data_IF_897555711476
#
_entry.id   IF_897555711476
#
_cell.length_a   1.000
_cell.length_b   1.000
_cell.length_c   1.000
_cell.angle_alpha   90.00
_cell.angle_beta   90.00
_cell.angle_gamma   90.00
#
_symmetry.space_group_name_H-M   'P 1'
#
loop_
_entity.id
_entity.type
_entity.pdbx_description
1 polymer ?
#
# COMPACT_ATOMS: atom_id res chain seq x y z
N UNK A 1 15.18 12.77 69.36
CA UNK A 1 16.61 12.47 68.63
C UNK A 1 16.61 11.38 67.04
N UNK A 2 16.68 12.72 65.97
CA UNK A 2 16.11 12.43 64.51
C UNK A 2 15.72 13.60 64.02
N UNK A 3 16.05 14.67 63.72
CA UNK A 3 15.51 15.62 62.71
C UNK A 3 15.16 15.40 60.72
N UNK A 4 14.40 15.30 60.34
CA UNK A 4 14.07 15.16 58.90
C UNK A 4 13.91 16.48 58.13
N UNK A 5 15.16 17.08 58.01
CA UNK A 5 15.24 18.39 57.34
C UNK A 5 14.55 18.86 55.88
N UNK A 6 13.67 19.72 56.21
CA UNK A 6 12.68 20.60 54.87
C UNK A 6 14.31 20.82 54.09
N UNK A 7 14.16 20.67 52.72
CA UNK A 7 14.83 20.89 51.75
C UNK A 7 14.28 22.29 50.78
N UNK A 8 14.23 23.02 51.29
CA UNK A 8 13.77 24.04 50.52
C UNK A 8 13.73 23.83 48.66
N UNK A 9 12.72 24.58 48.04
CA UNK A 9 12.41 25.29 46.41
C UNK A 9 13.36 25.69 46.73
N UNK A 10 14.67 25.62 45.24
CA UNK A 10 15.09 26.75 44.66
C UNK A 10 14.44 27.23 43.33
N UNK A 11 13.51 27.97 43.41
CA UNK A 11 13.20 28.59 41.97
C UNK A 11 14.47 29.31 41.53
N UNK A 12 14.40 29.00 39.99
CA UNK A 12 15.85 29.35 39.15
C UNK A 12 15.04 30.42 38.29
N UNK A 13 15.25 31.52 38.40
CA UNK A 13 14.37 32.76 37.55
C UNK A 13 15.27 32.43 36.20
N UNK A 14 14.16 31.91 35.22
CA UNK A 14 15.11 32.40 33.69
C UNK A 14 14.61 33.67 33.25
N UNK A 15 16.05 34.24 33.33
CA UNK A 15 16.30 35.29 32.25
C UNK A 15 16.05 35.09 30.86
N UNK A 16 14.80 35.34 30.14
CA UNK A 16 14.62 35.26 28.78
C UNK A 16 15.46 36.80 27.97
N UNK A 17 16.81 36.61 27.85
CA UNK A 17 16.88 37.30 26.58
C UNK A 17 16.78 37.16 25.53
N UNK A 18 15.69 37.97 24.85
CA UNK A 18 14.99 38.21 23.81
C UNK A 18 16.31 38.90 22.71
N UNK A 19 17.15 38.34 21.72
CA UNK A 19 17.82 38.63 20.88
C UNK A 19 16.73 38.75 19.51
N UNK A 20 16.12 39.63 19.56
CA UNK A 20 15.61 39.86 17.71
C UNK A 20 16.64 40.37 17.08
N UNK A 21 17.32 39.32 15.80
CA UNK A 21 17.96 39.81 15.15
C UNK A 21 18.05 39.06 13.51
N UNK A 22 17.05 39.55 12.99
CA UNK A 22 17.26 39.10 11.60
C UNK A 22 17.27 37.79 10.62
N UNK A 23 15.95 38.04 10.25
CA UNK A 23 15.54 37.31 9.24
C UNK A 23 14.63 37.55 8.37
N UNK A 24 15.98 38.41 7.66
CA UNK A 24 15.26 39.45 5.90
C UNK A 24 16.39 38.22 5.01
N UNK A 25 15.54 37.44 4.99
CA UNK A 25 15.95 36.41 3.80
C UNK A 25 15.97 34.71 3.88
N UNK A 26 15.62 34.32 2.80
CA UNK A 26 15.21 32.62 2.29
C UNK A 26 13.66 32.22 2.90
N UNK A 27 12.79 32.54 2.25
CA UNK A 27 11.22 32.05 2.41
C UNK A 27 11.20 32.44 0.66
N UNK A 28 12.29 31.49 -0.41
CA UNK A 28 10.93 31.26 -1.71
C UNK A 28 11.38 30.12 -2.06
N UNK A 29 10.46 29.51 -1.24
CA UNK A 29 10.12 27.60 -1.56
C UNK A 29 8.68 27.90 -1.42
N UNK A 30 8.09 28.72 -2.20
CA UNK A 30 6.54 28.27 -3.10
C UNK A 30 6.26 27.00 -3.33
N UNK A 31 6.18 26.31 -2.88
CA UNK A 31 5.39 25.36 -3.05
C UNK A 31 4.99 25.54 -4.20
N UNK A 32 4.88 25.00 -5.61
CA UNK A 32 3.88 25.31 -6.76
C UNK A 32 2.80 23.99 -6.54
N UNK A 33 1.88 24.16 -5.52
CA UNK A 33 1.01 22.69 -5.00
C UNK A 33 0.30 22.60 -6.36
N UNK A 34 0.28 22.31 -7.82
CA UNK A 34 -0.60 22.44 -8.26
C UNK A 34 -2.12 21.98 -7.93
N UNK A 35 -3.04 22.78 -7.73
CA UNK A 35 -4.24 22.72 -7.57
C UNK A 35 -4.95 21.51 -8.19
N UNK A 36 -4.87 20.63 -7.73
CA UNK A 36 -5.52 19.48 -8.70
C UNK A 36 -7.29 19.74 -7.91
N UNK A 37 -8.03 20.23 -9.10
CA UNK A 37 -9.39 20.81 -8.48
C UNK A 37 -10.21 18.92 -7.78
N UNK A 38 -10.45 19.88 -6.55
CA UNK A 38 -11.17 18.70 -5.74
C UNK A 38 -12.65 18.64 -6.42
N UNK A 39 -12.84 17.68 -7.47
CA UNK A 39 -14.29 17.43 -7.49
C UNK A 39 -15.06 16.58 -6.94
N UNK A 40 -15.76 17.87 -6.24
CA UNK A 40 -16.91 17.23 -5.33
C UNK A 40 -18.13 16.59 -5.89
N UNK A 41 -17.99 15.54 -6.68
CA UNK A 41 -19.12 14.37 -6.84
C UNK A 41 -19.75 13.74 -5.87
N UNK A 42 -21.17 13.51 -6.14
CA UNK A 42 -21.66 12.41 -5.36
C UNK A 42 -20.89 11.48 -4.98
N UNK A 43 -20.95 10.33 -3.99
CA UNK A 43 -19.63 9.21 -3.66
C UNK A 43 -20.34 8.64 -5.08
N UNK A 44 -18.83 7.82 -5.94
CA UNK A 44 -19.49 7.20 -6.87
C UNK A 44 -19.52 5.59 -6.25
N UNK A 45 -20.71 5.28 -6.33
CA UNK A 45 -20.56 4.04 -5.83
C UNK A 45 -20.21 2.85 -7.13
N UNK A 46 -19.10 2.57 -6.86
CA UNK A 46 -18.33 1.26 -7.96
C UNK A 46 -19.52 0.17 -7.76
N UNK A 47 -20.76 -0.23 -8.54
CA UNK A 47 -21.21 -1.62 -8.27
C UNK A 47 -20.38 -2.64 -9.01
N UNK A 48 -19.25 -2.54 -10.14
CA UNK A 48 -18.26 -3.35 -10.62
C UNK A 48 -17.34 -2.62 -11.31
N UNK A 49 -16.16 -3.00 -11.61
CA UNK A 49 -15.23 -2.42 -12.44
C UNK A 49 -14.93 -3.28 -13.51
N UNK A 50 -14.90 -2.91 -14.93
CA UNK A 50 -14.73 -3.28 -16.15
C UNK A 50 -13.69 -3.93 -16.22
N UNK A 51 -13.21 -4.68 -16.71
CA UNK A 51 -12.02 -5.35 -17.23
C UNK A 51 -11.71 -6.56 -18.46
N UNK A 52 -10.63 -6.30 -19.38
CA UNK A 52 -10.41 -6.84 -20.69
C UNK A 52 -10.41 -8.55 -20.43
N UNK A 53 -9.88 -8.98 -19.38
CA UNK A 53 -9.62 -10.48 -18.96
C UNK A 53 -9.21 -10.61 -17.47
N UNK A 54 -9.01 -11.72 -17.09
CA UNK A 54 -9.06 -12.58 -15.52
C UNK A 54 -7.43 -13.03 -15.56
N UNK A 55 -6.43 -12.48 -14.72
CA UNK A 55 -5.61 -12.72 -14.94
C UNK A 55 -5.16 -14.19 -14.06
N UNK A 56 -4.33 -15.01 -14.58
CA UNK A 56 -4.26 -16.92 -14.25
C UNK A 56 -2.25 -16.56 -14.89
N UNK A 57 -1.71 -17.35 -13.87
CA UNK A 57 -0.40 -17.78 -13.37
C UNK A 57 0.39 -17.74 -15.05
N UNK A 58 -1.03 -18.59 -16.06
CA UNK A 58 -0.15 -18.70 -17.10
C UNK A 58 -0.38 -17.38 -18.38
N UNK A 59 -1.15 -16.71 -17.85
CA UNK A 59 -1.40 -15.43 -18.78
C UNK A 59 -0.42 -14.23 -18.41
N UNK A 60 -0.47 -14.26 -16.95
CA UNK A 60 0.16 -13.44 -16.24
C UNK A 60 0.94 -13.90 -14.61
N UNK A 61 1.63 -14.68 -15.21
CA UNK A 61 2.60 -15.39 -14.16
C UNK A 61 3.27 -14.18 -13.17
N UNK A 62 2.74 -14.25 -11.80
CA UNK A 62 3.22 -13.50 -10.76
C UNK A 62 4.68 -12.73 -11.13
N UNK A 63 5.26 -11.46 -11.05
CA UNK A 63 6.05 -11.22 -10.98
C UNK A 63 6.31 -10.48 -9.26
N UNK A 64 7.66 -10.42 -9.30
CA UNK A 64 8.22 -9.80 -8.24
C UNK A 64 9.52 -8.63 -8.48
N UNK A 65 9.24 -7.56 -9.07
CA UNK A 65 9.55 -6.12 -9.48
C UNK A 65 10.31 -6.27 -10.19
N UNK A 66 9.69 -6.86 -11.50
CA UNK A 66 10.27 -6.99 -12.69
C UNK A 66 10.41 -8.53 -12.66
N UNK A 67 11.38 -9.09 -12.28
CA UNK A 67 11.20 -10.71 -12.15
C UNK A 67 10.48 -11.88 -11.97
N UNK A 68 10.27 -12.42 -12.70
CA UNK A 68 9.27 -13.83 -13.00
C UNK A 68 9.84 -14.64 -11.50
N UNK A 69 8.61 -14.86 -11.13
CA UNK A 69 8.72 -15.69 -9.70
C UNK A 69 8.90 -17.11 -10.13
N UNK A 70 9.75 -17.82 -10.20
CA UNK A 70 9.77 -19.40 -10.44
C UNK A 70 10.89 -19.79 -9.77
N UNK A 71 11.17 -21.11 -10.19
CA UNK A 71 11.98 -21.99 -9.18
C UNK A 71 13.70 -21.26 -8.99
N UNK A 72 14.52 -20.27 -9.93
CA UNK A 72 15.63 -19.84 -9.83
C UNK A 72 15.54 -18.76 -8.95
N UNK A 73 14.16 -17.94 -8.76
CA UNK A 73 14.17 -16.50 -8.14
C UNK A 73 14.60 -16.79 -6.44
N UNK A 74 15.51 -15.89 -5.71
CA UNK A 74 15.78 -16.13 -4.52
C UNK A 74 14.79 -16.48 -3.92
N UNK A 75 13.28 -15.46 -3.74
CA UNK A 75 12.26 -15.49 -3.36
C UNK A 75 11.70 -16.59 -3.82
N UNK A 76 11.37 -17.26 -4.37
CA UNK A 76 10.42 -19.06 -4.30
C UNK A 76 10.67 -19.76 -3.41
N UNK A 77 11.17 -19.74 -2.20
CA UNK A 77 10.94 -20.86 -1.42
C UNK A 77 9.19 -19.85 -0.66
N UNK A 78 9.58 -18.49 -0.52
CA UNK A 78 8.54 -17.61 0.42
C UNK A 78 7.22 -18.00 -0.68
N UNK A 79 7.16 -17.42 -1.94
CA UNK A 79 6.07 -17.31 -2.84
C UNK A 79 5.30 -18.61 -3.20
N UNK A 80 6.19 -19.98 -3.03
CA UNK A 80 6.08 -21.02 -4.13
C UNK A 80 4.20 -21.39 -3.64
N UNK A 81 4.19 -20.96 -2.30
CA UNK A 81 2.76 -21.89 -1.72
C UNK A 81 1.64 -21.25 -2.53
N UNK A 82 2.22 -19.83 -2.30
CA UNK A 82 0.94 -18.72 -2.89
C UNK A 82 0.61 -18.82 -3.90
N UNK A 83 1.76 -19.16 -4.56
CA UNK A 83 1.76 -18.88 -6.44
C UNK A 83 0.51 -20.11 -7.25
N UNK A 84 1.27 -21.45 -6.38
CA UNK A 84 0.40 -22.96 -6.16
C UNK A 84 -1.16 -22.26 -5.81
N UNK A 85 -1.17 -21.80 -4.40
CA UNK A 85 -2.39 -21.93 -4.23
C UNK A 85 -3.65 -20.87 -4.82
N UNK A 86 -2.93 -19.78 -5.68
CA UNK A 86 -3.80 -18.38 -6.02
C UNK A 86 -3.16 -18.66 -7.33
N UNK A 87 -3.83 -19.84 -8.59
CA UNK A 87 -3.12 -19.60 -9.78
C UNK A 87 -4.43 -19.00 -10.61
N UNK A 88 -5.08 -18.47 -10.08
CA UNK A 88 -6.73 -17.29 -10.70
C UNK A 88 -7.17 -16.51 -10.13
N UNK A 89 -7.31 -15.52 -10.29
CA UNK A 89 -7.27 -14.17 -9.89
C UNK A 89 -8.89 -14.71 -8.81
N UNK A 90 -9.63 -16.12 -9.30
CA UNK A 90 -11.03 -16.07 -8.70
C UNK A 90 -10.58 -16.23 -7.63
N UNK A 91 -9.49 -17.19 -7.32
CA UNK A 91 -8.94 -18.00 -6.30
C UNK A 91 -8.93 -16.92 -4.97
N UNK A 92 -9.24 -15.76 -4.92
CA UNK A 92 -8.91 -14.01 -4.35
C UNK A 92 -10.38 -13.95 -3.88
N UNK A 93 -11.28 -14.08 -4.80
CA UNK A 93 -12.62 -13.69 -4.19
C UNK A 93 -13.04 -14.36 -3.61
N UNK A 94 -14.28 -13.79 -2.83
CA UNK A 94 -15.99 -14.74 -2.19
C UNK A 94 -16.24 -15.82 -3.05
N UNK A 95 -16.32 -16.54 -2.23
CA UNK A 95 -17.37 -18.35 -3.15
C UNK A 95 -18.11 -17.83 -3.78
N UNK A 96 -18.98 -16.84 -3.48
CA UNK A 96 -20.41 -16.31 -4.65
C UNK A 96 -19.57 -15.77 -5.91
N UNK A 97 -18.50 -15.16 -6.20
CA UNK A 97 -17.79 -14.43 -6.82
C UNK A 97 -17.13 -15.24 -8.61
N UNK A 98 -16.62 -16.77 -7.56
CA UNK A 98 -15.72 -17.79 -8.11
C UNK A 98 -15.84 -18.34 -9.33
N UNK A 99 -17.16 -18.33 -9.39
CA UNK A 99 -17.86 -18.83 -10.33
C UNK A 99 -18.81 -18.14 -11.60
N UNK A 100 -18.58 -16.59 -11.71
CA UNK A 100 -19.03 -16.07 -12.40
C UNK A 100 -18.30 -15.64 -13.29
N UNK A 101 -19.07 -15.54 -15.05
CA UNK A 101 -18.27 -15.56 -16.02
C UNK A 101 -17.52 -13.92 -16.14
N UNK A 102 -18.39 -12.94 -15.15
CA UNK A 102 -17.81 -11.67 -15.06
C UNK A 102 -17.92 -11.28 -13.36
N UNK A 103 -17.31 -12.53 -12.61
CA UNK A 103 -16.75 -12.06 -11.20
C UNK A 103 -16.59 -10.01 -11.14
N UNK A 104 -17.19 -10.03 -9.80
CA UNK A 104 -16.46 -9.00 -9.36
C UNK A 104 -15.43 -8.55 -8.34
N UNK A 105 -14.10 -7.61 -8.81
CA UNK A 105 -13.37 -8.23 -8.20
C UNK A 105 -12.87 -6.77 -7.23
N UNK A 106 -13.67 -6.32 -6.27
CA UNK A 106 -14.09 -5.46 -5.54
C UNK A 106 -14.17 -6.80 -4.34
N UNK A 107 -14.30 -7.78 -4.05
CA UNK A 107 -15.53 -8.58 -3.50
C UNK A 107 -14.58 -9.64 -3.26
N UNK A 108 -13.38 -9.70 -2.61
CA UNK A 108 -12.18 -10.28 -2.18
C UNK A 108 -12.29 -10.69 -0.96
N UNK A 109 -11.89 -11.94 -0.99
CA UNK A 109 -11.92 -12.79 0.51
C UNK A 109 -10.42 -12.51 1.22
N UNK A 110 -10.41 -11.67 1.91
CA UNK A 110 -10.08 -11.41 2.69
C UNK A 110 -9.96 -12.11 4.01
N UNK A 111 -10.81 -12.77 4.72
CA UNK A 111 -10.44 -14.01 5.78
C UNK A 111 -9.60 -14.91 4.83
N UNK A 112 -9.77 -15.60 3.68
CA UNK A 112 -8.92 -16.69 3.47
C UNK A 112 -7.54 -16.54 2.86
N UNK A 113 -7.39 -14.92 2.31
CA UNK A 113 -5.71 -13.91 2.74
C UNK A 113 -4.79 -13.37 4.18
N UNK A 114 -4.42 -15.02 4.55
CA UNK A 114 -4.35 -14.80 6.22
C UNK A 114 -2.88 -14.27 6.18
N UNK A 115 -2.24 -14.33 4.90
CA UNK A 115 -0.58 -14.50 4.84
C UNK A 115 -0.12 -13.54 3.57
N UNK A 116 0.35 -12.48 4.29
CA UNK A 116 1.09 -11.57 3.75
C UNK A 116 1.39 -11.59 1.80
N UNK A 117 1.79 -13.44 1.58
CA UNK A 117 2.13 -13.55 0.53
C UNK A 117 1.31 -14.01 -0.64
N UNK A 118 -0.01 -14.43 -0.42
CA UNK A 118 -0.95 -14.63 -0.38
C UNK A 118 -1.82 -13.66 -0.69
N UNK A 119 -1.54 -12.12 -0.08
CA UNK A 119 -2.66 -11.09 -0.42
C UNK A 119 -1.61 -10.76 -1.64
N UNK A 120 0.26 -10.69 -1.46
CA UNK A 120 0.34 -9.80 -2.51
C UNK A 120 0.44 -10.41 -4.21
N UNK A 121 0.05 -12.10 -4.45
CA UNK A 121 -0.03 -12.73 -5.19
C UNK A 121 -1.47 -12.37 -5.84
N UNK A 122 -2.57 -12.47 -4.77
CA UNK A 122 -3.87 -11.80 -5.42
C UNK A 122 -3.58 -10.49 -5.95
N UNK A 123 -3.19 -9.33 -4.78
CA UNK A 123 -3.51 -8.30 -5.79
C UNK A 123 -2.78 -8.32 -6.78
N UNK A 124 -1.96 -8.52 -6.90
CA UNK A 124 -1.07 -8.67 -8.26
C UNK A 124 -1.88 -9.35 -9.63
N UNK A 125 -2.69 -10.12 -9.47
CA UNK A 125 -3.72 -10.94 -10.26
C UNK A 125 -5.23 -9.79 -10.44
N UNK A 126 -5.43 -9.41 -9.26
CA UNK A 126 -6.28 -8.19 -9.82
C UNK A 126 -6.02 -7.27 -10.25
N UNK A 127 -5.00 -6.55 -10.13
CA UNK A 127 -3.99 -5.14 -10.72
C UNK A 127 -3.88 -5.71 -12.22
N UNK A 128 -3.36 -6.62 -12.53
CA UNK A 128 -2.94 -7.44 -13.80
C UNK A 128 -4.46 -7.50 -14.58
N UNK A 129 -5.54 -7.67 -14.05
CA UNK A 129 -6.91 -7.76 -14.98
C UNK A 129 -7.24 -6.70 -14.55
N UNK A 130 -7.21 -5.48 -14.29
CA UNK A 130 -7.76 -4.34 -14.00
C UNK A 130 -6.99 -3.59 -14.94
N UNK A 131 -5.37 -3.70 -15.21
CA UNK A 131 -4.72 -3.02 -16.30
C UNK A 131 -4.77 -1.47 -16.22
N UNK A 132 -5.45 -0.94 -15.52
CA UNK A 132 -5.18 0.68 -15.93
C UNK A 132 -4.87 1.57 -14.45
N UNK A 133 -4.46 2.62 -14.64
CA UNK A 133 -4.08 3.03 -12.97
C UNK A 133 -4.79 3.65 -12.78
N UNK A 134 -6.28 4.17 -13.44
CA UNK A 134 -7.83 4.57 -13.39
C UNK A 134 -8.69 3.50 -12.29
N UNK A 135 -8.41 2.45 -13.04
CA UNK A 135 -8.89 1.47 -12.44
C UNK A 135 -8.28 0.57 -11.07
N UNK A 136 -7.08 0.98 -11.09
CA UNK A 136 -6.62 0.59 -9.85
C UNK A 136 -6.72 1.68 -8.43
N UNK A 137 -6.79 2.53 -8.82
CA UNK A 137 -6.58 3.66 -8.08
C UNK A 137 -8.56 3.66 -7.51
N UNK A 138 -9.55 3.26 -8.34
CA UNK A 138 -10.34 3.45 -7.79
C UNK A 138 -10.84 2.19 -7.12
N UNK A 139 -9.94 0.90 -7.24
CA UNK A 139 -9.93 -0.09 -6.23
C UNK A 139 -9.89 -0.23 -5.03
N UNK A 140 -8.38 1.16 -5.47
CA UNK A 140 -7.54 1.54 -3.98
C UNK A 140 -8.59 2.46 -3.00
N UNK A 141 -9.26 3.61 -3.73
CA UNK A 141 -10.34 3.85 -2.77
C UNK A 141 -11.70 3.37 -2.75
N UNK A 142 -11.85 2.12 -3.14
CA UNK A 142 -12.91 1.60 -3.09
C UNK A 142 -12.48 0.68 -1.43
N UNK A 143 -11.41 0.37 -1.15
CA UNK A 143 -10.64 -0.64 -0.21
C UNK A 143 -10.41 0.12 0.73
N UNK A 144 -10.63 1.78 0.70
CA UNK A 144 -9.97 2.84 1.69
C UNK A 144 -8.66 2.93 2.00
N UNK A 145 -8.36 2.58 1.24
CA UNK A 145 -6.73 3.39 0.96
C UNK A 145 -6.64 4.59 0.59
N UNK A 146 -6.11 5.01 1.40
CA UNK A 146 -5.11 6.97 1.98
C UNK A 146 -4.00 6.86 1.44
N UNK A 147 -3.63 7.97 0.76
CA UNK A 147 -2.65 9.19 0.51
C UNK A 147 -2.46 8.21 -0.56
N UNK A 148 -3.34 8.30 -1.68
CA UNK A 148 -2.65 7.58 -2.64
C UNK A 148 -2.06 8.24 -3.83
N UNK A 149 -1.16 8.10 -4.19
CA UNK A 149 -0.49 8.83 -5.64
C UNK A 149 0.51 7.78 -6.21
N UNK A 150 0.34 8.35 -7.77
CA UNK A 150 1.44 7.76 -8.69
C UNK A 150 2.63 8.58 -8.51
N UNK A 151 4.26 7.41 -8.57
CA UNK A 151 4.88 8.44 -8.41
C UNK A 151 6.33 7.47 -9.47
N UNK A 152 7.04 8.31 -10.40
CA UNK A 152 8.21 7.48 -10.65
C UNK A 152 9.00 6.87 -9.68
N UNK A 153 10.26 6.08 -9.69
CA UNK A 153 10.73 5.36 -8.79
C UNK A 153 12.15 6.28 -9.00
N UNK A 154 12.20 6.35 -10.69
CA UNK A 154 13.25 6.94 -10.96
C UNK A 154 13.43 7.96 -11.95
N UNK A 155 14.11 8.69 -12.19
CA UNK A 155 14.34 10.34 -12.90
C UNK A 155 13.67 9.57 -14.16
N UNK A 156 12.91 10.92 -14.95
CA UNK A 156 12.59 11.22 -16.49
C UNK A 156 13.61 10.54 -17.27
N UNK A 157 14.96 10.87 -17.11
CA UNK A 157 16.32 10.97 -17.78
C UNK A 157 16.73 9.11 -17.76
N UNK A 158 16.16 8.31 -17.08
CA UNK A 158 16.72 6.91 -16.86
C UNK A 158 15.67 6.17 -17.64
N UNK A 159 16.82 5.19 -17.80
CA UNK A 159 17.11 4.20 -19.45
C UNK A 159 17.08 2.69 -18.19
N UNK A 160 15.43 1.98 -18.44
CA UNK A 160 15.27 0.97 -18.41
C UNK A 160 16.24 -0.36 -18.67
N UNK A 161 16.56 -1.04 -17.92
CA UNK A 161 17.95 -2.27 -18.15
C UNK A 161 16.73 -3.30 -19.00
N UNK A 162 15.23 -3.32 -18.33
CA UNK A 162 14.39 -4.25 -19.03
C UNK A 162 13.50 -3.85 -19.26
N UNK A 163 12.33 -4.73 -19.74
CA UNK A 163 10.99 -3.81 -20.01
C UNK A 163 10.04 -3.76 -19.22
N UNK A 164 10.54 -4.68 -18.52
CA UNK A 164 9.82 -5.22 -16.78
C UNK A 164 10.21 -4.99 -15.73
N UNK A 165 11.44 -3.98 -15.93
CA UNK A 165 11.78 -3.33 -14.61
C UNK A 165 10.88 -2.16 -14.29
N UNK A 166 11.17 -1.95 -12.59
CA UNK A 166 9.56 -1.13 -12.47
C UNK A 166 10.02 0.01 -12.28
N UNK A 167 9.47 1.42 -13.00
CA UNK A 167 10.04 2.67 -13.13
C UNK A 167 9.15 3.36 -12.08
N UNK A 168 8.15 2.97 -11.96
CA UNK A 168 7.17 3.90 -11.39
C UNK A 168 6.07 2.86 -10.58
N UNK A 169 5.40 3.45 -9.39
CA UNK A 169 4.48 2.89 -8.64
C UNK A 169 3.25 3.83 -8.47
N UNK A 170 2.19 2.88 -8.05
CA UNK A 170 1.03 3.39 -7.31
C UNK A 170 1.24 3.20 -5.61
N UNK A 171 1.09 4.01 -4.88
CA UNK A 171 1.07 3.99 -3.67
C UNK A 171 -0.04 3.92 -2.88
N UNK A 172 -0.51 3.64 -1.73
CA UNK A 172 -1.32 3.55 -0.95
C UNK A 172 -1.47 3.20 0.53
N UNK A 173 -1.96 3.57 1.66
CA UNK A 173 -1.55 3.04 2.79
C UNK A 173 -3.44 2.71 3.61
N UNK A 174 -3.29 2.07 4.53
CA UNK A 174 -4.15 1.76 5.57
C UNK A 174 -3.51 2.10 6.91
N UNK A 175 -4.56 2.30 7.89
CA UNK A 175 -4.23 3.19 8.97
C UNK A 175 -4.90 2.29 10.04
N UNK A 176 -3.82 1.79 10.67
CA UNK A 176 -3.83 0.70 12.08
C UNK A 176 -5.32 0.46 11.89
N UNK A 177 -6.34 0.83 12.28
CA UNK A 177 -7.46 0.86 12.23
C UNK A 177 -8.11 -0.57 11.15
N UNK A 178 -7.67 0.06 9.90
CA UNK A 178 -8.34 -0.56 8.65
C UNK A 178 -7.41 -1.53 8.33
N UNK A 179 -6.42 -1.51 8.79
CA UNK A 179 -5.61 -2.66 8.69
C UNK A 179 -6.02 -4.10 9.64
N UNK A 180 -6.45 -3.50 10.68
CA UNK A 180 -6.54 -4.48 11.90
C UNK A 180 -8.37 -5.05 11.00
N UNK A 181 -9.37 -4.32 10.68
CA UNK A 181 -10.46 -4.77 10.30
C UNK A 181 -10.48 -5.87 8.90
N UNK A 182 -9.67 -5.29 8.38
CA UNK A 182 -9.04 -6.87 7.36
C UNK A 182 -8.14 -7.79 7.04
N UNK A 183 -7.27 -7.76 8.10
CA UNK A 183 -6.38 -8.31 8.24
C UNK A 183 -5.74 -8.77 9.84
N UNK A 184 -7.16 -9.06 10.97
CA UNK A 184 -6.65 -8.69 12.39
C UNK A 184 -5.51 -9.65 12.75
N UNK A 185 -4.67 -9.39 13.83
CA UNK A 185 -3.57 -9.97 14.09
C UNK A 185 -4.01 -11.25 15.36
N UNK A 186 -3.69 -12.14 15.52
CA UNK A 186 -4.07 -12.74 17.02
C UNK A 186 -4.01 -11.93 17.99
N UNK A 187 -3.15 -11.50 18.28
CA UNK A 187 -2.62 -10.29 19.65
C UNK A 187 -4.22 -9.58 19.91
N UNK A 188 -4.37 -8.69 18.54
CA UNK A 188 -5.49 -7.75 18.91
C UNK A 188 -6.54 -8.48 18.86
N UNK A 189 -6.84 -9.97 18.30
CA UNK A 189 -8.32 -10.39 18.68
C UNK A 189 -8.49 -10.77 20.00
N UNK A 190 -7.33 -11.28 20.75
CA UNK A 190 -7.50 -11.85 21.89
C UNK A 190 -7.10 -10.96 23.21
N UNK A 191 -6.51 -9.72 22.98
CA UNK A 191 -5.62 -8.97 24.01
C UNK A 191 -6.33 -7.35 23.48
N UNK A 192 -6.41 -7.05 22.13
CA UNK A 192 -7.16 -6.02 22.36
C UNK A 192 -6.16 -4.75 21.80
N UNK A 193 -4.21 -5.16 21.42
CA UNK A 193 -2.98 -5.04 21.75
C UNK A 193 -2.44 -5.00 20.22
N UNK A 194 -1.80 -4.27 19.24
CA UNK A 194 -0.90 -4.56 18.32
C UNK A 194 0.04 -3.05 18.66
N UNK A 195 0.43 -3.73 17.69
CA UNK A 195 2.16 -2.45 17.28
C UNK A 195 1.97 -1.65 15.86
N UNK A 196 0.78 -2.62 14.95
CA UNK A 196 0.84 -1.93 13.79
C UNK A 196 -0.05 -0.89 14.06
N UNK A 197 0.86 0.26 13.35
CA UNK A 197 0.53 1.46 12.73
C UNK A 197 -0.25 1.53 11.73
N UNK A 198 0.39 0.93 10.89
CA UNK A 198 -0.92 0.41 9.35
C UNK A 198 -0.10 -0.48 8.37
N UNK A 199 -0.68 -0.40 7.12
CA UNK A 199 -0.15 -1.13 6.19
C UNK A 199 -0.51 -0.62 4.75
N UNK A 200 0.96 -0.36 3.98
CA UNK A 200 1.36 0.25 2.85
C UNK A 200 1.68 -1.01 1.88
N UNK A 201 0.65 -0.32 0.58
CA UNK A 201 0.42 -1.17 -0.75
C UNK A 201 1.42 -0.46 -1.68
N UNK A 202 2.44 -1.20 -2.38
CA UNK A 202 3.14 -0.64 -3.67
C UNK A 202 3.00 -1.74 -4.71
N UNK A 203 2.43 -1.10 -6.18
CA UNK A 203 2.27 -1.50 -6.90
C UNK A 203 2.87 -1.12 -8.10
N UNK A 204 3.46 -1.61 -8.45
CA UNK A 204 4.72 -1.87 -9.24
C UNK A 204 4.80 -1.37 -10.93
N UNK A 205 4.93 -0.44 -11.46
CA UNK A 205 5.14 -0.35 -13.22
C UNK A 205 6.15 -0.18 -13.75
N UNK A 206 6.17 -1.14 -14.80
CA UNK A 206 7.38 -0.98 -16.03
C UNK A 206 6.63 0.32 -16.89
N UNK A 207 8.16 1.01 -17.57
CA UNK A 207 7.59 2.12 -18.34
C UNK A 207 6.80 1.78 -19.63
N UNK A 208 6.19 0.81 -19.83
CA UNK A 208 4.76 0.65 -20.43
C UNK A 208 3.31 0.29 -20.06
N UNK A 209 3.87 0.83 -18.68
CA UNK A 209 2.99 1.00 -17.54
C UNK A 209 1.95 -0.23 -16.96
N UNK A 210 2.99 -1.56 -17.26
CA UNK A 210 2.14 -2.63 -17.48
C UNK A 210 2.46 -3.15 -15.49
N UNK A 211 1.96 -3.25 -14.85
CA UNK A 211 2.21 -4.05 -13.18
C UNK A 211 3.02 -5.23 -13.40
N UNK A 212 4.48 -4.84 -12.78
CA UNK A 212 5.62 -5.64 -12.77
C UNK A 212 5.57 -6.31 -11.55
N UNK A 213 4.81 -5.52 -10.17
CA UNK A 213 4.94 -6.38 -8.82
C UNK A 213 3.85 -5.80 -7.97
N UNK A 214 3.76 -6.25 -6.66
CA UNK A 214 3.19 -5.65 -5.99
C UNK A 214 3.81 -6.09 -4.41
N UNK A 215 4.20 -4.74 -3.57
CA UNK A 215 4.47 -5.15 -2.30
C UNK A 215 3.58 -4.38 -1.26
N UNK A 216 3.31 -5.63 -0.01
CA UNK A 216 2.91 -5.07 1.07
C UNK A 216 3.85 -5.15 2.48
N UNK A 217 3.71 -3.63 3.12
CA UNK A 217 4.69 -3.22 3.82
C UNK A 217 3.79 -2.95 5.49
N UNK A 218 3.99 -3.35 6.46
CA UNK A 218 3.56 -3.09 7.67
C UNK A 218 4.59 -2.15 8.33
N UNK A 219 4.00 -1.13 9.20
CA UNK A 219 4.88 -0.16 10.00
C UNK A 219 3.97 -0.46 11.02
N UNK A 220 5.36 -0.50 11.83
CA UNK A 220 4.88 -0.70 13.74
C UNK A 220 5.48 0.19 14.54
N UNK A 221 4.80 0.29 15.83
CA UNK A 221 5.95 1.47 16.59
C UNK A 221 7.29 0.66 17.06
#
# INVERSE_FOLDING_TARGET
MGDPKVRKVKRILLSVVVVVAGLAGLNRYAQTQADVPEIEGPPIVYDHLVYDHLANQETDPFMFSGNLMNGEHARWPQYRRAIGQFQDVRDCLVDEERGKDNPNLLLIDWQHLKKRRNIEVCLFRIFRSLNSISLIRKWLEFHEFQNIRYSRIFSETYIPQSQTEPVAGIFGSWSAEETLNRLPTFMWRVFGWTLLQGTSITVKLSESGEIVGVGLSYTYE
#
